data_IF_381057432246
#
_entry.id   IF_381057432246
#
_cell.length_a   1.000
_cell.length_b   1.000
_cell.length_c   1.000
_cell.angle_alpha   90.00
_cell.angle_beta   90.00
_cell.angle_gamma   90.00
#
_symmetry.space_group_name_H-M   'P 1'
#
loop_
_entity.id
_entity.type
_entity.pdbx_description
1 polymer ?
#
# COMPACT_ATOMS: atom_id res chain seq x y z
N UNK A 1 -21.14 20.47 -31.27
CA UNK A 1 -21.32 19.39 -30.80
C UNK A 1 -21.34 20.23 -29.29
N UNK A 2 -22.26 19.33 -28.02
CA UNK A 2 -22.53 19.99 -26.88
C UNK A 2 -21.68 19.17 -26.03
N UNK A 3 -21.04 19.54 -25.09
CA UNK A 3 -19.97 19.21 -24.26
C UNK A 3 -21.17 18.41 -23.54
N UNK A 4 -20.87 17.19 -23.23
CA UNK A 4 -21.76 16.38 -21.81
C UNK A 4 -21.25 16.88 -21.20
N UNK A 5 -21.36 18.01 -19.94
CA UNK A 5 -21.33 18.96 -18.64
C UNK A 5 -22.33 17.28 -18.14
N UNK A 6 -21.19 16.31 -18.12
CA UNK A 6 -21.51 15.29 -16.96
C UNK A 6 -21.46 15.86 -15.59
N UNK A 7 -22.49 16.09 -14.43
CA UNK A 7 -22.06 16.20 -12.88
C UNK A 7 -21.40 15.35 -12.56
N UNK A 8 -19.68 16.10 -12.41
CA UNK A 8 -19.17 15.12 -11.24
C UNK A 8 -19.79 14.86 -10.15
N UNK A 9 -20.62 13.58 -10.02
CA UNK A 9 -21.09 13.44 -8.57
C UNK A 9 -19.64 12.92 -8.33
N UNK A 10 -19.45 13.91 -6.62
CA UNK A 10 -18.36 13.20 -5.72
C UNK A 10 -18.79 11.80 -5.24
N UNK A 11 -17.43 11.14 -6.10
CA UNK A 11 -17.55 10.01 -5.13
C UNK A 11 -18.01 9.62 -3.45
N UNK A 12 -18.56 8.73 -3.41
CA UNK A 12 -19.11 8.66 -1.76
C UNK A 12 -17.55 8.12 -1.03
N UNK A 13 -17.28 8.71 -0.53
CA UNK A 13 -16.31 8.74 0.27
C UNK A 13 -15.92 7.55 0.65
N UNK A 14 -16.96 7.33 1.73
CA UNK A 14 -17.29 5.85 2.40
C UNK A 14 -17.40 4.87 1.69
N UNK A 15 -18.27 4.85 0.80
CA UNK A 15 -18.06 3.49 -0.03
C UNK A 15 -16.90 3.14 -0.79
N UNK A 16 -15.97 4.27 -0.80
CA UNK A 16 -14.90 3.89 -1.66
C UNK A 16 -14.14 3.83 -0.76
N UNK A 17 -13.86 4.16 0.43
CA UNK A 17 -12.90 3.73 1.31
C UNK A 17 -13.17 2.13 1.96
N UNK A 18 -14.80 2.01 1.93
CA UNK A 18 -15.37 1.06 2.49
C UNK A 18 -14.65 -0.62 1.22
N UNK A 19 -14.80 -0.30 0.03
CA UNK A 19 -13.80 -1.33 -1.09
C UNK A 19 -12.75 -1.44 -0.78
N UNK A 20 -11.63 -0.32 -1.05
CA UNK A 20 -10.66 0.04 -0.40
C UNK A 20 -10.10 -1.43 0.56
N UNK A 21 -10.74 -1.11 1.65
CA UNK A 21 -10.35 -1.70 2.51
C UNK A 21 -10.77 -3.40 2.68
N UNK A 22 -11.94 -3.44 1.86
CA UNK A 22 -12.18 -5.07 1.13
C UNK A 22 -11.22 -5.51 0.70
N UNK A 23 -10.34 -4.58 -0.23
CA UNK A 23 -9.52 -5.18 -1.19
C UNK A 23 -7.75 -5.46 -0.39
N UNK A 24 -7.48 -4.26 0.43
CA UNK A 24 -6.57 -4.68 1.71
C UNK A 24 -6.84 -6.20 2.43
N UNK A 25 -7.69 -6.44 3.00
CA UNK A 25 -8.40 -7.22 3.49
C UNK A 25 -8.34 -9.15 2.64
N UNK A 26 -8.10 -8.60 1.54
CA UNK A 26 -8.26 -9.85 0.61
C UNK A 26 -9.40 -10.39 0.59
N UNK A 27 -10.52 -9.69 0.80
CA UNK A 27 -12.28 -10.46 0.80
C UNK A 27 -12.24 -10.44 -0.64
N UNK A 28 -12.01 -10.06 -1.80
CA UNK A 28 -12.27 -10.01 -3.25
C UNK A 28 -11.54 -11.72 -3.04
N UNK A 29 -12.55 -11.69 -4.44
CA UNK A 29 -11.67 -13.28 -4.89
C UNK A 29 -10.32 -13.29 -5.54
N UNK A 30 -9.27 -13.85 -4.61
CA UNK A 30 -8.27 -13.90 -5.21
C UNK A 30 -7.49 -14.74 -6.20
N UNK A 31 -6.74 -14.40 -7.58
CA UNK A 31 -6.37 -15.36 -8.41
C UNK A 31 -6.02 -16.35 -7.95
N UNK A 32 -6.43 -17.74 -8.61
CA UNK A 32 -6.31 -18.89 -7.81
C UNK A 32 -4.12 -19.28 -7.55
N UNK A 33 -3.75 -19.32 -6.64
CA UNK A 33 -2.15 -19.24 -6.62
C UNK A 33 -1.58 -18.04 -6.17
N UNK A 34 -2.18 -17.04 -5.77
CA UNK A 34 -1.54 -15.83 -5.36
C UNK A 34 -2.52 -15.52 -3.99
N UNK A 35 -1.33 -14.92 -3.31
CA UNK A 35 -2.03 -14.40 -2.14
C UNK A 35 -2.38 -12.56 -2.12
N UNK A 36 -3.63 -12.38 -1.72
CA UNK A 36 -3.45 -10.10 -1.72
C UNK A 36 -3.62 -9.88 -0.32
N UNK A 37 -3.58 -8.50 -0.25
CA UNK A 37 -3.82 -7.45 0.83
C UNK A 37 -2.78 -7.26 1.94
N UNK A 38 -3.21 -7.71 3.07
CA UNK A 38 -1.64 -7.53 3.97
C UNK A 38 -1.53 -8.50 4.24
N UNK A 39 -1.52 -9.91 4.13
CA UNK A 39 -1.55 -11.39 4.28
C UNK A 39 -0.26 -11.79 2.87
N UNK A 40 -0.46 -10.60 1.82
CA UNK A 40 0.67 -10.87 0.97
C UNK A 40 2.37 -10.53 1.69
N UNK A 41 2.62 -9.45 2.45
CA UNK A 41 3.96 -9.30 3.21
C UNK A 41 4.29 -10.83 3.88
N UNK A 42 3.70 -11.12 4.53
CA UNK A 42 3.84 -12.65 5.32
C UNK A 42 4.60 -13.95 4.04
N UNK A 43 4.10 -13.56 3.02
CA UNK A 43 4.87 -14.71 1.65
C UNK A 43 5.74 -14.17 1.19
N UNK A 44 5.98 -12.81 1.09
CA UNK A 44 7.20 -11.60 0.67
C UNK A 44 8.38 -12.31 1.40
N UNK A 45 8.02 -11.86 2.67
CA UNK A 45 8.64 -12.38 3.78
C UNK A 45 9.52 -13.78 3.76
N UNK A 46 8.88 -14.64 4.17
CA UNK A 46 9.44 -15.82 3.74
C UNK A 46 10.06 -16.27 2.34
N UNK A 47 9.62 -16.02 0.95
CA UNK A 47 9.95 -15.73 0.13
C UNK A 47 11.64 -15.21 0.01
N UNK A 48 11.90 -14.25 0.66
CA UNK A 48 12.87 -13.71 1.18
C UNK A 48 13.84 -14.82 1.93
N UNK A 49 13.37 -15.20 3.08
CA UNK A 49 13.79 -16.14 4.09
C UNK A 49 14.88 -17.37 3.72
N UNK A 50 13.28 -17.44 2.28
CA UNK A 50 14.13 -18.88 1.66
C UNK A 50 14.70 -18.79 0.93
N UNK A 51 15.26 -17.65 -0.04
CA UNK A 51 16.23 -17.43 -0.72
C UNK A 51 15.28 -17.76 -2.43
N UNK A 52 13.76 -17.88 -2.32
CA UNK A 52 13.45 -17.99 -3.62
C UNK A 52 13.04 -17.04 -4.64
N UNK A 53 13.36 -15.45 -4.06
CA UNK A 53 12.89 -14.35 -5.21
C UNK A 53 13.90 -14.44 -6.10
N UNK A 54 13.71 -14.61 -7.37
CA UNK A 54 14.05 -13.89 -8.34
C UNK A 54 14.56 -11.93 -8.16
N UNK A 55 15.52 -12.22 -8.46
CA UNK A 55 16.41 -10.63 -7.75
C UNK A 55 15.66 -9.49 -8.56
N UNK A 56 15.81 -9.68 -10.03
CA UNK A 56 14.79 -8.25 -10.70
C UNK A 56 13.48 -8.35 -10.66
N UNK A 57 12.61 -9.14 -10.99
CA UNK A 57 11.25 -9.72 -10.13
C UNK A 57 10.97 -9.05 -8.61
N UNK A 58 12.18 -9.22 -7.58
CA UNK A 58 11.75 -8.82 -6.47
C UNK A 58 12.11 -6.99 -6.92
N UNK A 59 12.74 -6.40 -7.19
CA UNK A 59 13.36 -5.32 -7.94
C UNK A 59 12.32 -4.57 -7.93
N UNK A 60 11.71 -5.07 -9.32
CA UNK A 60 10.14 -4.78 -9.87
C UNK A 60 8.67 -4.91 -9.66
N UNK A 61 8.92 -5.29 -7.82
CA UNK A 61 7.87 -5.57 -6.89
C UNK A 61 8.17 -4.42 -6.06
N UNK A 62 9.09 -4.23 -5.55
CA UNK A 62 9.71 -3.04 -4.51
C UNK A 62 9.14 -1.34 -4.89
N UNK A 63 9.85 -1.56 -6.78
CA UNK A 63 9.33 -0.34 -7.60
C UNK A 63 7.69 -0.39 -7.97
N UNK A 64 6.88 -0.90 -7.95
CA UNK A 64 5.46 -1.09 -8.32
C UNK A 64 4.52 -0.83 -7.11
N UNK A 65 5.00 -1.39 -5.70
CA UNK A 65 4.53 -1.38 -4.78
C UNK A 65 4.78 0.28 -3.60
N UNK A 66 5.97 0.73 -3.90
CA UNK A 66 6.48 2.11 -3.69
C UNK A 66 6.20 3.31 -4.33
N UNK A 67 5.48 3.01 -5.89
CA UNK A 67 4.73 4.03 -6.59
C UNK A 67 3.41 3.78 -6.14
N UNK A 68 2.46 2.87 -5.56
CA UNK A 68 1.77 2.32 -5.70
C UNK A 68 1.16 2.68 -4.27
N UNK A 69 1.99 2.35 -3.25
CA UNK A 69 1.82 3.58 -2.22
C UNK A 69 2.00 5.02 -1.51
N UNK A 70 2.67 5.53 -2.57
CA UNK A 70 2.73 7.20 -2.98
C UNK A 70 1.27 7.85 -3.44
N UNK A 71 0.57 6.71 -4.61
CA UNK A 71 -0.56 7.08 -5.00
C UNK A 71 -1.80 6.83 -4.09
N UNK A 72 -1.82 5.97 -3.22
CA UNK A 72 -2.45 5.85 -1.89
C UNK A 72 -2.71 6.72 -0.74
N UNK A 73 -1.16 7.54 -0.47
CA UNK A 73 -1.23 8.81 0.18
C UNK A 73 -1.32 10.00 -0.25
N UNK A 74 -1.26 10.12 -1.82
CA UNK A 74 -1.81 11.15 -2.15
C UNK A 74 -3.38 11.21 -2.36
N UNK A 75 -4.05 10.00 -2.42
CA UNK A 75 -5.17 9.78 -2.14
C UNK A 75 -5.98 10.50 -0.82
N UNK A 76 -5.04 10.23 0.52
CA UNK A 76 -5.31 9.86 1.57
C UNK A 76 -5.38 11.26 2.37
N UNK A 77 -4.08 12.13 1.30
CA UNK A 77 -4.21 13.72 1.67
C UNK A 77 -5.10 14.53 0.96
N UNK A 78 -5.24 13.99 -0.56
CA UNK A 78 -6.78 14.65 -0.81
C UNK A 78 -7.94 14.46 0.20
N UNK A 79 -8.35 13.43 0.58
CA UNK A 79 -8.92 13.52 0.97
C UNK A 79 -9.16 14.00 2.70
N UNK A 80 -8.13 14.00 3.57
CA UNK A 80 -7.76 14.94 4.65
C UNK A 80 -8.25 16.34 4.26
N UNK A 81 -8.14 17.24 2.80
CA UNK A 81 -8.54 18.48 3.26
C UNK A 81 -9.46 19.12 2.98
N UNK A 82 -10.61 17.80 2.86
CA UNK A 82 -12.30 17.88 3.00
C UNK A 82 -12.63 16.88 3.86
N UNK A 83 -11.85 16.23 4.79
CA UNK A 83 -12.47 15.23 6.09
C UNK A 83 -11.42 15.51 7.47
N UNK A 84 -12.00 16.22 8.40
CA UNK A 84 -11.57 16.09 8.88
C UNK A 84 -11.44 15.35 10.61
N UNK A 85 -11.71 14.70 10.51
CA UNK A 85 -11.90 13.26 11.07
C UNK A 85 -10.42 12.91 11.88
N UNK A 86 -10.24 12.48 12.90
CA UNK A 86 -8.99 12.58 13.62
C UNK A 86 -8.81 10.95 13.55
N UNK A 87 -9.64 10.09 12.50
CA UNK A 87 -9.36 8.83 11.95
C UNK A 87 -8.52 8.96 10.63
N UNK A 88 -8.64 9.94 10.10
CA UNK A 88 -7.98 10.18 8.67
C UNK A 88 -7.20 10.63 8.87
N UNK A 89 -6.68 11.61 9.70
CA UNK A 89 -5.32 12.10 10.32
C UNK A 89 -4.81 10.96 10.31
N UNK A 90 -4.82 9.86 11.10
CA UNK A 90 -4.16 8.88 11.75
C UNK A 90 -3.83 7.85 10.30
N UNK A 91 -4.75 7.71 9.63
CA UNK A 91 -4.47 6.91 8.07
C UNK A 91 -2.87 8.04 7.29
N UNK A 92 -3.56 9.31 7.54
CA UNK A 92 -2.18 10.02 6.21
C UNK A 92 -0.87 9.47 7.58
N UNK A 93 -1.01 9.91 8.59
CA UNK A 93 0.25 9.74 9.23
C UNK A 93 0.84 8.56 9.05
N UNK A 94 -0.02 7.17 8.87
CA UNK A 94 0.27 5.49 9.16
C UNK A 94 0.98 5.80 7.37
N UNK A 95 0.26 6.12 7.00
CA UNK A 95 0.82 6.07 5.22
C UNK A 95 2.00 6.67 4.97
N UNK A 96 2.18 7.78 5.24
CA UNK A 96 3.38 8.75 5.43
C UNK A 96 4.61 7.93 6.26
N UNK A 97 4.31 7.22 7.10
CA UNK A 97 5.13 5.96 7.20
C UNK A 97 5.55 4.86 6.17
N UNK A 98 4.34 4.70 5.91
CA UNK A 98 4.76 3.47 4.45
C UNK A 98 5.48 4.52 3.40
N UNK A 99 5.27 5.23 2.81
CA UNK A 99 6.22 5.62 1.99
C UNK A 99 7.30 6.51 2.41
N UNK A 100 7.78 6.58 3.53
CA UNK A 100 8.73 6.14 3.97
C UNK A 100 10.00 5.49 4.47
N UNK A 101 9.12 4.24 4.36
CA UNK A 101 9.89 3.04 4.52
C UNK A 101 9.86 2.29 3.07
N UNK A 102 8.96 3.10 2.31
CA UNK A 102 9.65 2.59 0.71
C UNK A 102 10.47 3.29 -0.07
N UNK A 103 10.57 4.81 0.38
CA UNK A 103 11.87 5.35 0.08
C UNK A 103 13.15 4.84 0.37
N UNK A 104 13.20 4.08 1.80
CA UNK A 104 14.29 3.53 2.13
C UNK A 104 14.32 2.09 1.65
N UNK A 105 13.51 1.07 1.08
CA UNK A 105 13.67 -0.04 0.55
C UNK A 105 13.77 0.02 -0.75
N UNK A 106 13.27 1.13 -1.53
CA UNK A 106 13.38 1.19 -2.95
C UNK A 106 15.21 1.39 -3.58
N UNK A 107 16.01 1.86 -2.86
CA UNK A 107 16.85 2.60 -3.61
C UNK A 107 18.21 1.51 -3.54
N UNK A 108 17.76 0.11 -2.61
CA UNK A 108 18.57 -0.54 -1.97
C UNK A 108 17.90 -1.95 -3.08
N UNK A 109 17.15 -1.85 -4.24
CA UNK A 109 17.01 -3.06 -5.28
C UNK A 109 16.51 -2.04 -6.28
N UNK A 110 17.61 -1.50 -6.64
CA UNK A 110 17.46 -0.39 -8.36
C UNK A 110 17.13 -1.21 -9.60
N UNK A 111 15.84 -1.58 -9.72
CA UNK A 111 14.85 -1.98 -11.05
C UNK A 111 16.26 -1.59 -12.26
N UNK A 112 16.97 -2.19 -13.05
CA UNK A 112 17.46 -2.07 -14.50
C UNK A 112 18.80 -2.07 -14.34
N UNK A 113 20.01 -2.28 -13.00
CA UNK A 113 21.14 -2.47 -13.28
C UNK A 113 21.60 -4.19 -12.60
N UNK A 114 22.36 -4.41 -13.89
CA UNK A 114 22.74 -6.05 -13.96
C UNK A 114 23.84 -6.83 -12.92
N UNK A 115 24.10 -5.83 -12.48
CA UNK A 115 25.27 -6.48 -11.75
C UNK A 115 25.76 -7.09 -10.23
N UNK A 116 23.92 -6.21 -9.89
CA UNK A 116 24.08 -5.98 -8.45
C UNK A 116 24.14 -7.17 -7.52
N UNK A 117 24.71 -8.06 -6.86
CA UNK A 117 24.49 -8.75 -5.70
C UNK A 117 23.78 -8.27 -4.52
N UNK A 118 22.42 -8.33 -4.85
CA UNK A 118 21.92 -7.50 -3.48
C UNK A 118 21.43 -8.45 -2.42
N UNK A 119 22.41 -8.18 -1.26
CA UNK A 119 21.73 -8.59 -0.07
C UNK A 119 20.46 -8.60 0.29
N UNK A 120 19.82 -8.87 -0.34
CA UNK A 120 18.45 -8.63 -0.08
C UNK A 120 17.57 -8.90 1.47
N UNK A 121 18.10 -9.93 2.41
CA UNK A 121 18.02 -10.57 3.38
C UNK A 121 17.37 -9.74 4.70
N UNK A 122 18.86 -9.27 4.68
CA UNK A 122 19.64 -7.99 5.76
C UNK A 122 18.66 -6.58 6.16
N UNK A 123 18.49 -6.25 4.48
CA UNK A 123 17.62 -5.18 4.82
C UNK A 123 16.32 -5.20 4.34
N UNK A 124 15.84 -6.23 3.21
CA UNK A 124 14.30 -5.81 3.17
C UNK A 124 13.74 -6.71 4.07
N UNK A 125 13.75 -7.69 4.94
CA UNK A 125 12.74 -8.25 5.76
C UNK A 125 12.55 -7.37 7.05
N UNK A 126 13.27 -6.45 7.67
CA UNK A 126 12.76 -5.47 8.68
C UNK A 126 12.12 -4.33 8.12
N UNK A 127 12.18 -4.07 7.08
CA UNK A 127 11.74 -2.75 5.98
C UNK A 127 10.53 -3.22 5.94
N UNK A 128 9.99 -4.48 5.36
CA UNK A 128 8.85 -5.00 4.78
C UNK A 128 8.14 -5.49 6.08
N UNK A 129 8.75 -5.55 7.32
CA UNK A 129 7.67 -5.90 8.41
C UNK A 129 6.93 -4.58 9.03
N UNK A 130 8.14 -3.54 8.83
CA UNK A 130 7.84 -1.89 9.08
C UNK A 130 6.69 -1.05 8.69
N UNK A 131 6.56 -1.49 6.69
CA UNK A 131 5.48 -1.46 5.93
C UNK A 131 4.28 -2.22 6.38
N UNK A 132 4.53 -3.30 6.79
CA UNK A 132 3.19 -3.72 6.66
C UNK A 132 2.84 -3.44 8.46
N UNK A 133 3.69 -3.02 9.27
CA UNK A 133 2.30 -2.72 10.71
C UNK A 133 2.35 -1.03 10.47
N UNK A 134 2.92 -0.58 9.49
CA UNK A 134 2.21 1.34 9.27
C UNK A 134 1.33 1.09 8.58
N UNK A 135 0.94 0.04 7.73
CA UNK A 135 -0.27 -0.18 6.55
C UNK A 135 -1.32 -0.86 7.06
N UNK A 136 -1.10 -1.69 8.12
CA UNK A 136 -2.00 -2.54 9.16
C UNK A 136 -2.81 -1.25 9.99
N UNK A 137 -1.69 -0.59 10.57
CA UNK A 137 -2.24 0.38 11.64
C UNK A 137 -3.33 1.79 10.82
N UNK A 138 -2.89 2.23 9.33
CA UNK A 138 -3.61 2.96 8.86
C UNK A 138 -4.48 2.69 7.93
N UNK A 139 -4.73 1.08 7.79
CA UNK A 139 -6.00 0.62 7.17
C UNK A 139 -7.22 0.50 8.97
N UNK A 140 -6.33 0.25 9.62
CA UNK A 140 -7.48 0.08 11.04
C UNK A 140 -7.74 1.55 11.63
N UNK A 141 -7.05 2.86 11.49
CA UNK A 141 -7.79 4.20 11.16
C UNK A 141 -8.84 4.50 10.15
N UNK A 142 -8.93 3.72 9.13
CA UNK A 142 -9.90 3.91 8.19
C UNK A 142 -11.21 3.22 8.62
N UNK A 143 -10.84 1.61 8.84
CA UNK A 143 -11.88 1.28 9.63
C UNK A 143 -12.82 2.08 10.73
N UNK A 144 -11.74 2.60 11.70
CA UNK A 144 -12.72 3.46 12.29
C UNK A 144 -13.58 4.52 12.15
N UNK A 145 -13.22 5.16 11.12
CA UNK A 145 -13.96 6.06 10.47
C UNK A 145 -14.86 5.50 9.64
N UNK A 146 -14.93 4.54 9.40
CA UNK A 146 -16.51 4.02 8.49
C UNK A 146 -17.38 3.92 9.42
N UNK A 147 -16.67 3.01 11.01
CA UNK A 147 -17.79 2.90 11.98
C UNK A 147 -18.33 3.94 12.92
N UNK A 148 -17.61 5.42 12.52
CA UNK A 148 -18.78 6.22 13.57
C UNK A 148 -19.18 6.98 12.64
N UNK A 149 -19.60 6.62 11.46
CA UNK A 149 -20.01 6.97 10.58
C UNK A 149 -21.71 6.90 9.94
N UNK A 150 -22.25 5.55 10.73
CA UNK A 150 -23.23 5.28 11.21
C UNK A 150 -23.88 5.25 12.47
#
# INVERSE_FOLDING_TARGET
MAAIDRPQQRPNLKKTIHHILAHYEGKEPAVSGYIQGLASYNTWIQAIQEEKLDSIGHAYQVALMKEAREHALCFLQDIHNFESEKEVRSAVASFQQVDHFYGELYPRFPYGFKDIQLNVRDHAVPLLKQIQQAEAQGTHHLKKFLKKSF
#
